data_IF_646045789817
#
_entry.id   IF_646045789817
#
_cell.length_a   1.000
_cell.length_b   1.000
_cell.length_c   1.000
_cell.angle_alpha   90.00
_cell.angle_beta   90.00
_cell.angle_gamma   90.00
#
_symmetry.space_group_name_H-M   'P 1'
#
loop_
_entity.id
_entity.type
_entity.pdbx_description
1 polymer ?
#
# COMPACT_ATOMS: atom_id res chain seq x y z
N UNK A 1 -64.16 -9.18 110.34
CA UNK A 1 -65.06 -8.79 109.29
C UNK A 1 -64.23 -8.23 108.47
N UNK A 2 -63.80 -9.13 106.93
CA UNK A 2 -63.07 -8.54 106.23
C UNK A 2 -63.29 -8.04 104.93
N UNK A 3 -63.07 -7.18 104.27
CA UNK A 3 -63.66 -6.04 103.22
C UNK A 3 -63.15 -7.01 101.83
N UNK A 4 -64.29 -7.44 100.94
CA UNK A 4 -63.35 -7.89 99.58
C UNK A 4 -62.97 -7.10 98.98
N UNK A 5 -61.97 -6.97 98.44
CA UNK A 5 -61.60 -6.18 97.35
C UNK A 5 -62.02 -6.66 96.17
N UNK A 6 -62.88 -5.88 95.31
CA UNK A 6 -63.50 -5.80 93.69
C UNK A 6 -61.92 -5.67 92.94
N UNK A 7 -61.45 -6.31 92.20
CA UNK A 7 -60.86 -6.17 91.12
C UNK A 7 -61.41 -5.90 90.17
N UNK A 8 -61.40 -4.45 89.51
CA UNK A 8 -62.18 -4.28 88.30
C UNK A 8 -61.13 -4.38 87.22
N UNK A 9 -61.12 -5.49 86.48
CA UNK A 9 -60.10 -5.76 84.79
C UNK A 9 -60.42 -4.54 84.11
N UNK A 10 -59.77 -3.66 83.38
CA UNK A 10 -59.91 -2.77 82.58
C UNK A 10 -59.70 -3.55 81.24
N UNK A 11 -61.27 -3.25 80.67
CA UNK A 11 -61.08 -4.08 79.34
C UNK A 11 -60.14 -3.20 78.46
N UNK A 12 -59.08 -3.50 77.97
CA UNK A 12 -58.68 -2.35 76.67
C UNK A 12 -59.14 -2.80 75.79
N UNK A 13 -59.58 -1.77 75.18
CA UNK A 13 -60.26 -1.45 73.58
C UNK A 13 -59.25 -2.15 72.58
N UNK A 14 -59.34 -2.88 71.94
CA UNK A 14 -58.87 -3.77 70.66
C UNK A 14 -58.65 -2.48 69.81
N UNK A 15 -56.97 -2.44 69.19
CA UNK A 15 -56.42 -1.79 68.45
C UNK A 15 -57.10 -1.64 67.29
N UNK A 16 -57.65 -1.34 66.33
CA UNK A 16 -57.64 -1.70 65.19
C UNK A 16 -56.54 -1.18 64.33
N UNK A 17 -55.68 -2.49 64.10
CA UNK A 17 -54.11 -1.84 63.32
C UNK A 17 -54.97 -1.38 61.66
N UNK A 18 -55.02 -0.17 61.67
CA UNK A 18 -55.67 0.39 59.94
C UNK A 18 -54.06 -0.11 59.16
N UNK A 19 -54.38 -1.30 58.35
CA UNK A 19 -53.65 -1.15 57.47
C UNK A 19 -53.82 -0.07 56.16
N UNK A 20 -52.80 1.10 55.99
CA UNK A 20 -52.72 1.84 55.24
C UNK A 20 -52.11 1.03 53.79
N UNK A 21 -53.04 1.14 53.00
CA UNK A 21 -52.06 0.98 51.56
C UNK A 21 -51.41 2.08 51.27
N UNK A 22 -49.94 1.60 51.29
CA UNK A 22 -49.73 3.13 50.33
C UNK A 22 -49.85 3.20 49.03
N UNK A 23 -50.37 4.77 49.10
CA UNK A 23 -51.30 5.27 48.24
C UNK A 23 -49.81 5.29 46.68
N UNK A 24 -50.55 4.64 45.90
CA UNK A 24 -49.84 3.83 44.69
C UNK A 24 -50.32 5.07 43.29
N UNK A 25 -49.40 6.09 43.52
CA UNK A 25 -49.29 6.82 42.75
C UNK A 25 -48.94 6.10 41.16
N UNK A 26 -50.13 6.27 40.53
CA UNK A 26 -50.69 6.18 39.20
C UNK A 26 -49.46 6.70 37.97
N UNK A 27 -49.35 7.95 38.08
CA UNK A 27 -48.92 8.71 37.06
C UNK A 27 -47.38 8.37 37.53
N UNK A 28 -46.82 7.80 38.20
CA UNK A 28 -45.35 7.79 38.63
C UNK A 28 -44.87 6.69 38.11
N UNK A 29 -46.07 5.24 38.08
CA UNK A 29 -46.01 4.13 37.60
C UNK A 29 -46.18 4.20 36.01
N UNK A 30 -47.17 5.19 34.93
CA UNK A 30 -47.42 5.42 33.81
C UNK A 30 -46.05 6.14 33.73
N UNK A 31 -45.52 7.06 34.05
CA UNK A 31 -44.19 7.36 33.81
C UNK A 31 -43.12 6.50 33.57
N UNK A 32 -43.26 5.56 34.37
CA UNK A 32 -42.26 4.23 34.51
C UNK A 32 -42.09 3.30 33.20
N UNK A 33 -43.50 2.82 33.59
CA UNK A 33 -44.06 1.81 32.09
C UNK A 33 -43.48 2.78 30.62
N UNK A 34 -44.07 3.54 30.59
CA UNK A 34 -43.60 4.34 29.18
C UNK A 34 -42.03 4.37 28.72
N UNK A 35 -41.21 4.88 30.02
CA UNK A 35 -39.90 4.64 30.10
C UNK A 35 -38.89 3.61 29.84
N UNK A 36 -39.78 2.91 30.69
CA UNK A 36 -39.19 1.07 30.34
C UNK A 36 -39.68 0.81 28.27
N UNK A 37 -40.98 1.00 28.26
CA UNK A 37 -41.44 0.39 26.83
C UNK A 37 -40.59 1.57 25.78
N UNK A 38 -39.82 2.40 25.79
CA UNK A 38 -38.89 3.52 24.99
C UNK A 38 -38.02 2.84 25.23
N UNK A 39 -36.94 2.30 26.33
CA UNK A 39 -35.84 1.52 26.72
C UNK A 39 -35.83 0.14 25.73
N UNK A 40 -36.91 -0.65 25.75
CA UNK A 40 -37.20 -1.72 25.14
C UNK A 40 -37.48 -1.64 23.45
N UNK A 41 -38.08 -0.68 23.42
CA UNK A 41 -38.51 -0.26 21.53
C UNK A 41 -36.80 -0.15 21.23
N UNK A 42 -36.08 1.26 21.69
CA UNK A 42 -34.57 1.76 21.39
C UNK A 42 -33.56 0.33 21.26
N UNK A 43 -33.79 -0.66 22.68
CA UNK A 43 -33.14 -1.69 22.31
C UNK A 43 -33.55 -2.87 21.57
N UNK A 44 -34.78 -2.84 21.19
CA UNK A 44 -34.97 -4.02 20.24
C UNK A 44 -34.74 -3.19 18.47
N UNK A 45 -34.96 -2.03 18.55
CA UNK A 45 -34.67 -1.51 17.45
C UNK A 45 -32.74 -1.47 17.20
N UNK A 46 -32.07 -1.04 18.28
CA UNK A 46 -30.93 -1.58 18.07
C UNK A 46 -30.36 -2.73 18.28
N UNK A 47 -30.69 -3.45 18.11
CA UNK A 47 -30.59 -4.93 18.24
C UNK A 47 -30.69 -5.95 16.65
N UNK A 48 -31.87 -5.09 16.32
CA UNK A 48 -32.42 -5.36 15.00
C UNK A 48 -31.39 -4.28 13.66
N UNK A 49 -31.18 -3.01 14.17
CA UNK A 49 -29.87 -2.31 13.06
C UNK A 49 -28.54 -2.96 13.23
N UNK A 50 -27.79 -3.83 14.72
CA UNK A 50 -26.69 -4.52 13.99
C UNK A 50 -26.38 -5.74 14.15
N UNK A 51 -27.89 -6.54 13.81
CA UNK A 51 -28.00 -8.17 12.78
C UNK A 51 -28.24 -7.90 11.56
N UNK A 52 -28.44 -7.10 10.64
CA UNK A 52 -28.55 -6.45 9.56
C UNK A 52 -27.22 -7.21 8.33
N UNK A 53 -27.64 -7.91 7.72
CA UNK A 53 -26.65 -8.15 7.12
C UNK A 53 -26.45 -7.59 6.01
N UNK A 54 -25.13 -7.16 5.59
CA UNK A 54 -24.57 -6.04 4.23
C UNK A 54 -25.08 -6.89 3.36
N UNK A 55 -26.12 -6.15 2.39
CA UNK A 55 -26.72 -6.73 1.28
C UNK A 55 -26.24 -6.60 0.20
N UNK A 56 -25.35 -5.45 -0.32
CA UNK A 56 -24.28 -5.12 -1.33
C UNK A 56 -23.50 -4.34 -0.67
N UNK A 57 -22.27 -4.86 -1.83
CA UNK A 57 -20.98 -4.13 -2.04
C UNK A 57 -21.07 -3.56 -3.13
N UNK A 58 -20.62 -2.18 -3.10
CA UNK A 58 -20.56 -1.54 -4.63
C UNK A 58 -18.79 -1.33 -4.31
N UNK A 59 -18.39 -1.75 -5.49
CA UNK A 59 -16.90 -1.71 -5.96
C UNK A 59 -16.41 -0.63 -6.76
N UNK A 60 -16.00 0.27 -6.28
CA UNK A 60 -15.42 1.33 -7.36
C UNK A 60 -13.81 1.51 -7.81
N UNK A 61 -13.56 1.73 -9.14
CA UNK A 61 -12.00 1.78 -9.20
C UNK A 61 -11.99 1.81 -10.81
N UNK A 62 -10.98 1.64 -11.35
CA UNK A 62 -10.77 1.08 -12.74
C UNK A 62 -10.04 -0.02 -12.59
N UNK A 63 -10.35 -1.51 -13.18
CA UNK A 63 -10.08 -2.49 -12.87
C UNK A 63 -9.33 -3.14 -13.97
N UNK A 64 -8.36 -3.08 -14.39
CA UNK A 64 -6.99 -3.66 -15.24
C UNK A 64 -6.45 -5.41 -14.93
N UNK A 65 -6.33 -4.90 -13.56
CA UNK A 65 -5.73 -6.87 -13.24
C UNK A 65 -6.40 -7.57 -12.01
N UNK A 66 -6.99 -6.53 -11.23
CA UNK A 66 -7.48 -7.35 -9.92
C UNK A 66 -9.13 -7.42 -10.83
N UNK A 67 -9.56 -8.01 -10.44
CA UNK A 67 -10.83 -8.97 -10.53
C UNK A 67 -11.89 -8.22 -9.58
N UNK A 68 -13.40 -7.81 -9.49
CA UNK A 68 -14.13 -7.26 -8.63
C UNK A 68 -14.70 -8.98 -7.78
N UNK A 69 -14.47 -10.29 -8.43
CA UNK A 69 -14.29 -11.34 -7.72
C UNK A 69 -13.38 -11.67 -6.64
N UNK A 70 -12.25 -11.59 -7.58
CA UNK A 70 -11.56 -11.60 -6.16
C UNK A 70 -11.42 -10.74 -4.73
N UNK A 71 -11.92 -9.62 -5.54
CA UNK A 71 -11.86 -8.68 -4.02
C UNK A 71 -13.06 -8.99 -3.36
N UNK A 72 -14.25 -9.61 -3.57
CA UNK A 72 -15.44 -10.08 -2.84
C UNK A 72 -14.67 -11.09 -2.46
N UNK A 73 -13.86 -12.20 -3.00
CA UNK A 73 -13.88 -13.55 -2.31
C UNK A 73 -12.94 -13.17 -0.89
N UNK A 74 -11.66 -12.05 -1.23
CA UNK A 74 -11.47 -11.57 -0.01
C UNK A 74 -12.27 -11.11 0.88
N UNK A 75 -13.24 -10.58 1.04
CA UNK A 75 -14.21 -9.75 1.70
C UNK A 75 -14.99 -10.55 2.35
N UNK A 76 -15.64 -12.25 1.83
CA UNK A 76 -16.21 -12.84 2.27
C UNK A 76 -16.35 -13.08 4.18
N UNK A 77 -15.37 -13.70 3.89
CA UNK A 77 -14.84 -14.07 5.42
C UNK A 77 -15.41 -13.33 6.87
N UNK A 78 -14.90 -11.84 6.09
CA UNK A 78 -15.35 -10.58 7.71
C UNK A 78 -17.23 -10.43 7.13
N UNK A 79 -17.89 -11.10 6.05
CA UNK A 79 -18.91 -10.06 6.19
C UNK A 79 -20.20 -10.56 7.08
N UNK A 80 -19.53 -12.00 7.59
CA UNK A 80 -20.83 -12.72 8.62
C UNK A 80 -21.07 -11.89 9.92
N UNK A 81 -20.61 -11.13 10.63
CA UNK A 81 -21.00 -10.55 11.50
C UNK A 81 -22.06 -9.16 11.89
N UNK A 82 -22.00 -8.82 10.34
CA UNK A 82 -23.31 -7.92 10.51
C UNK A 82 -22.92 -6.34 10.20
N UNK A 83 -24.12 -5.62 9.03
CA UNK A 83 -23.41 -4.26 8.37
C UNK A 83 -22.68 -3.14 9.50
N UNK A 84 -23.32 -3.10 11.31
CA UNK A 84 -22.70 -2.31 12.32
C UNK A 84 -21.43 -3.09 12.85
N UNK A 85 -21.32 -4.33 12.52
CA UNK A 85 -20.26 -4.80 13.98
C UNK A 85 -19.12 -5.43 12.43
N UNK A 86 -19.38 -5.71 11.23
CA UNK A 86 -18.31 -5.68 10.66
C UNK A 86 -17.30 -4.39 10.78
N UNK A 87 -15.87 -5.03 10.96
CA UNK A 87 -14.58 -4.29 11.13
C UNK A 87 -14.22 -4.10 9.37
N UNK A 88 -14.05 -2.75 9.44
CA UNK A 88 -14.16 -2.19 8.16
C UNK A 88 -12.10 -1.81 8.14
N UNK A 89 -11.39 -1.89 8.38
CA UNK A 89 -9.52 -2.02 9.03
C UNK A 89 -9.48 -3.55 8.69
N UNK A 90 -10.22 -4.32 9.18
CA UNK A 90 -9.89 -5.71 8.48
C UNK A 90 -10.04 -6.26 7.40
N UNK A 91 -11.43 -5.11 6.94
CA UNK A 91 -11.63 -5.80 5.24
C UNK A 91 -10.62 -4.57 3.97
N UNK A 92 -10.45 -3.86 4.77
CA UNK A 92 -9.22 -3.07 4.40
C UNK A 92 -7.75 -3.80 3.95
N UNK A 93 -7.70 -4.30 5.06
CA UNK A 93 -6.32 -5.38 5.65
C UNK A 93 -6.48 -6.47 4.62
N UNK A 94 -7.59 -6.97 4.01
CA UNK A 94 -7.93 -7.87 3.67
C UNK A 94 -7.54 -7.64 1.75
N UNK A 95 -8.34 -6.72 1.40
CA UNK A 95 -8.43 -6.09 0.04
C UNK A 95 -6.39 -5.59 0.11
N UNK A 96 -6.05 -4.86 1.03
CA UNK A 96 -4.74 -4.30 0.10
C UNK A 96 -3.52 -5.80 0.63
N UNK A 97 -4.13 -6.84 0.65
CA UNK A 97 -3.31 -8.11 1.02
C UNK A 97 -3.12 -8.73 -0.44
N UNK A 98 -4.20 -8.65 -1.48
CA UNK A 98 -4.61 -9.04 -2.79
C UNK A 98 -3.07 -8.00 -3.77
N UNK A 99 -2.48 -9.18 -4.72
CA UNK A 99 -1.75 -8.91 -5.38
C UNK A 99 -2.38 -7.57 -6.28
N UNK A 100 -1.46 -6.76 -6.44
CA UNK A 100 -1.86 -5.61 -7.64
C UNK A 100 -2.99 -4.56 -7.00
N UNK A 101 -2.84 -4.64 -5.63
CA UNK A 101 -3.78 -3.60 -4.79
C UNK A 101 -2.78 -2.97 -4.04
N UNK A 102 -2.83 -1.65 -4.58
CA UNK A 102 -1.98 -0.49 -3.98
C UNK A 102 -2.29 0.05 -2.30
N UNK A 103 -4.11 0.38 -2.53
CA UNK A 103 -4.52 0.96 -1.65
C UNK A 103 -6.23 0.32 -1.85
N UNK A 104 -6.51 0.59 -0.49
CA UNK A 104 -8.47 0.00 -1.02
C UNK A 104 -9.06 1.00 0.43
N UNK A 105 -9.65 1.48 0.26
CA UNK A 105 -10.73 2.01 1.37
C UNK A 105 -12.24 1.93 1.68
N UNK A 106 -12.52 1.38 2.78
CA UNK A 106 -13.94 1.05 2.29
C UNK A 106 -14.89 2.26 3.65
N UNK A 107 -16.11 1.83 2.96
CA UNK A 107 -17.44 3.33 3.71
C UNK A 107 -18.40 2.37 3.89
N UNK A 108 -19.03 2.81 4.47
CA UNK A 108 -20.08 2.59 4.90
C UNK A 108 -21.16 3.40 4.17
N UNK A 109 -22.01 2.74 3.01
CA UNK A 109 -23.10 3.68 2.89
C UNK A 109 -24.69 2.86 3.32
N UNK A 110 -25.44 3.50 3.89
CA UNK A 110 -26.96 3.64 4.55
C UNK A 110 -27.69 2.90 3.58
N UNK A 111 -28.55 2.13 4.08
CA UNK A 111 -28.38 1.41 5.28
C UNK A 111 -27.78 0.31 4.60
N UNK A 112 -27.27 -0.97 4.21
CA UNK A 112 -26.86 -1.48 4.13
C UNK A 112 -25.57 -2.03 3.18
N UNK A 113 -24.92 -0.97 2.72
CA UNK A 113 -24.07 -1.18 1.44
C UNK A 113 -22.86 -0.97 1.73
N UNK A 114 -21.93 -1.39 1.44
CA UNK A 114 -20.14 -1.15 1.39
C UNK A 114 -19.87 -0.07 0.08
N UNK A 115 -19.20 0.41 0.15
CA UNK A 115 -18.44 0.95 -0.91
C UNK A 115 -17.09 1.06 -0.80
N UNK A 116 -16.75 -0.48 -1.86
CA UNK A 116 -15.11 -0.36 -1.45
C UNK A 116 -14.10 0.65 -2.80
N UNK A 117 -13.57 1.16 -2.53
CA UNK A 117 -12.56 2.04 -3.92
C UNK A 117 -11.20 1.25 -3.73
N UNK A 118 -10.61 0.98 -4.70
CA UNK A 118 -9.42 0.29 -5.13
C UNK A 118 -8.82 1.33 -6.05
N UNK A 119 -7.37 1.34 -5.62
CA UNK A 119 -6.58 1.94 -6.35
C UNK A 119 -5.51 0.79 -6.66
N UNK A 120 -5.30 0.21 -8.02
CA UNK A 120 -4.55 -0.48 -8.44
C UNK A 120 -2.74 -0.64 -8.48
N UNK A 121 -1.92 -1.29 -8.35
CA UNK A 121 -0.43 -1.07 -8.53
C UNK A 121 -0.02 -0.90 -10.13
N UNK A 122 0.72 0.21 -10.23
CA UNK A 122 1.32 0.42 -11.50
C UNK A 122 2.95 -0.36 -11.45
N UNK A 123 2.79 -1.80 -12.54
CA UNK A 123 4.45 -2.03 -12.56
C UNK A 123 5.13 -0.81 -13.05
N UNK A 124 6.41 -0.72 -12.80
CA UNK A 124 7.31 0.34 -13.18
C UNK A 124 8.66 0.08 -13.46
N UNK A 125 8.98 -1.36 -13.18
CA UNK A 125 10.08 -2.78 -13.30
C UNK A 125 9.83 -3.76 -12.94
N UNK A 126 10.46 -4.36 -13.67
CA UNK A 126 11.00 -6.03 -13.23
C UNK A 126 11.78 -6.25 -12.35
N UNK A 127 11.94 -7.11 -11.35
CA UNK A 127 12.64 -7.68 -10.48
C UNK A 127 12.99 -8.89 -10.82
N UNK A 128 14.73 -9.16 -10.70
CA UNK A 128 14.91 -10.37 -11.62
C UNK A 128 14.31 -11.02 -12.28
N UNK A 129 13.93 -12.64 -12.98
CA UNK A 129 13.02 -13.25 -13.88
C UNK A 129 11.86 -12.79 -13.78
N UNK A 130 10.84 -12.07 -12.56
CA UNK A 130 9.59 -12.56 -12.89
C UNK A 130 8.89 -11.58 -11.84
N UNK A 131 9.92 -11.03 -10.90
CA UNK A 131 9.24 -9.75 -9.83
C UNK A 131 8.77 -8.52 -10.40
N UNK A 132 7.98 -7.90 -9.93
CA UNK A 132 7.61 -6.12 -10.03
C UNK A 132 7.60 -5.36 -9.09
N UNK A 133 8.35 -4.34 -9.71
CA UNK A 133 8.37 -3.23 -8.71
C UNK A 133 7.48 -1.99 -9.01
N UNK A 134 7.24 -1.64 -8.37
CA UNK A 134 5.82 0.29 -8.22
C UNK A 134 7.19 0.98 -8.79
N UNK A 135 5.98 2.15 -8.88
CA UNK A 135 6.95 3.17 -8.30
C UNK A 135 8.06 3.69 -7.66
N UNK A 136 8.18 3.26 -6.46
CA UNK A 136 8.36 3.37 -5.02
C UNK A 136 9.20 2.50 -4.76
N UNK A 137 9.71 1.67 -6.01
CA UNK A 137 10.45 1.08 -6.30
C UNK A 137 10.56 -0.55 -5.11
N UNK A 138 9.17 -0.95 -4.26
CA UNK A 138 8.55 -2.29 -3.63
C UNK A 138 8.41 -2.99 -4.45
N UNK A 139 8.47 -4.59 -4.01
CA UNK A 139 8.17 -5.97 -4.88
C UNK A 139 7.05 -5.91 -4.04
N UNK A 140 5.63 -5.62 -5.14
CA UNK A 140 4.40 -5.94 -4.94
C UNK A 140 4.09 -7.40 -5.40
N UNK A 141 4.52 -8.27 -6.41
CA UNK A 141 4.39 -9.48 -7.17
C UNK A 141 6.24 -9.77 -7.22
N UNK A 142 6.08 -11.28 -6.41
CA UNK A 142 7.50 -11.59 -6.69
C UNK A 142 7.44 -12.92 -8.21
N UNK A 143 6.36 -13.63 -8.35
CA UNK A 143 6.12 -14.50 -9.32
C UNK A 143 5.08 -14.08 -10.34
N UNK A 144 5.51 -13.13 -11.67
CA UNK A 144 4.00 -12.39 -12.49
C UNK A 144 4.12 -13.64 -13.26
N UNK A 145 3.17 -13.96 -14.16
CA UNK A 145 2.69 -14.96 -15.00
C UNK A 145 2.82 -14.31 -16.34
N UNK A 146 2.59 -12.72 -16.35
CA UNK A 146 3.18 -12.09 -17.30
C UNK A 146 3.79 -10.88 -17.29
N UNK A 147 4.81 -10.27 -18.04
CA UNK A 147 5.78 -9.39 -17.68
C UNK A 147 6.07 -8.52 -18.87
N UNK A 148 5.43 -7.29 -18.70
CA UNK A 148 5.15 -6.57 -20.14
C UNK A 148 6.95 -6.08 -20.83
N UNK A 149 7.03 -6.40 -21.70
CA UNK A 149 8.00 -6.29 -22.20
C UNK A 149 8.82 -4.86 -22.82
N UNK A 150 8.34 -4.13 -22.24
CA UNK A 150 8.27 -2.35 -22.29
C UNK A 150 8.97 -1.79 -20.51
N UNK A 151 8.93 -2.90 -19.84
CA UNK A 151 8.96 -2.61 -18.79
C UNK A 151 10.97 -2.65 -18.12
N UNK A 152 11.91 -1.80 -17.76
CA UNK A 152 13.37 -2.22 -17.57
C UNK A 152 13.43 -3.03 -16.54
N UNK A 153 14.29 -3.56 -16.61
CA UNK A 153 15.00 -4.83 -16.24
C UNK A 153 16.01 -4.41 -14.58
N UNK A 154 15.36 -5.34 -13.43
CA UNK A 154 16.26 -4.28 -12.42
C UNK A 154 16.85 -5.92 -12.00
N UNK A 155 18.25 -6.26 -11.67
CA UNK A 155 18.17 -7.02 -10.60
C UNK A 155 19.48 -6.57 -9.48
N UNK A 156 19.52 -7.46 -8.52
CA UNK A 156 20.24 -7.14 -7.62
C UNK A 156 20.17 -8.45 -6.59
N UNK A 157 21.11 -8.61 -5.59
CA UNK A 157 21.10 -9.43 -4.38
C UNK A 157 19.86 -8.92 -3.91
N UNK A 158 19.84 -9.91 -3.26
CA UNK A 158 18.05 -10.11 -1.90
C UNK A 158 17.71 -9.14 -0.82
N UNK A 159 16.80 -8.41 -1.24
CA UNK A 159 17.06 -6.91 -0.28
C UNK A 159 17.32 -5.75 -0.53
N UNK A 160 17.94 -5.76 -1.83
CA UNK A 160 18.07 -4.42 -2.78
C UNK A 160 17.44 -3.88 -3.63
N UNK A 161 16.32 -4.55 -3.50
CA UNK A 161 15.18 -3.98 -4.69
C UNK A 161 14.93 -2.90 -4.59
N UNK A 162 14.17 -1.85 -3.33
CA UNK A 162 14.08 -0.50 -2.89
C UNK A 162 15.79 0.40 -3.62
N UNK A 163 16.85 0.13 -3.09
CA UNK A 163 17.88 0.76 -3.40
C UNK A 163 18.47 0.72 -5.25
N UNK A 164 18.49 -0.65 -5.58
CA UNK A 164 18.21 -0.26 -7.47
C UNK A 164 16.82 0.18 -7.85
N UNK A 165 16.07 0.31 -7.63
CA UNK A 165 14.49 1.06 -8.40
C UNK A 165 15.16 2.41 -7.69
N UNK A 166 15.18 2.93 -6.52
CA UNK A 166 15.64 4.19 -6.05
C UNK A 166 16.67 5.16 -7.32
N UNK A 167 18.01 3.86 -7.21
CA UNK A 167 18.92 4.58 -8.45
C UNK A 167 18.34 4.36 -9.72
N UNK A 168 17.86 3.09 -9.83
CA UNK A 168 17.22 3.47 -11.61
C UNK A 168 16.51 4.80 -11.85
N UNK A 169 15.87 5.04 -10.98
CA UNK A 169 14.70 6.15 -11.55
C UNK A 169 15.21 7.25 -11.48
N UNK A 170 16.30 7.15 -10.42
CA UNK A 170 17.17 8.68 -10.22
C UNK A 170 18.23 8.98 -12.02
N UNK A 171 18.77 7.99 -12.41
CA UNK A 171 19.17 7.93 -13.18
C UNK A 171 18.45 7.70 -14.72
N UNK A 172 17.18 6.87 -15.01
CA UNK A 172 16.57 7.19 -15.74
C UNK A 172 15.91 8.98 -16.51
N UNK A 173 15.28 9.52 -15.02
CA UNK A 173 15.52 11.36 -15.43
C UNK A 173 16.69 11.67 -16.02
N UNK A 174 17.79 11.80 -15.64
CA UNK A 174 19.05 12.12 -16.50
C UNK A 174 19.25 11.52 -17.83
N UNK A 175 18.91 10.47 -17.92
CA UNK A 175 19.18 9.92 -19.31
C UNK A 175 18.15 10.36 -20.13
N UNK A 176 16.93 10.22 -20.34
CA UNK A 176 15.70 10.70 -20.58
C UNK A 176 16.01 12.16 -20.98
N UNK A 177 16.31 13.04 -20.59
CA UNK A 177 16.90 14.52 -20.57
C UNK A 177 18.05 14.45 -21.85
N UNK A 178 18.86 13.69 -21.83
CA UNK A 178 19.85 13.31 -23.27
C UNK A 178 19.15 12.85 -24.14
N UNK A 179 18.16 12.02 -24.33
CA UNK A 179 17.45 11.35 -25.35
C UNK A 179 17.70 9.61 -25.24
N UNK A 180 18.42 9.51 -23.73
CA UNK A 180 18.61 7.57 -23.75
C UNK A 180 17.48 7.25 -22.78
N UNK A 181 17.56 5.74 -23.12
CA UNK A 181 16.56 4.99 -22.40
C UNK A 181 17.28 3.94 -21.76
N UNK A 182 17.09 3.74 -20.48
CA UNK A 182 17.75 2.69 -19.62
C UNK A 182 16.69 1.64 -20.13
N UNK A 183 17.11 0.24 -20.32
CA UNK A 183 16.64 -0.82 -20.47
C UNK A 183 16.86 -1.96 -19.14
N UNK A 184 17.81 -1.44 -18.79
CA UNK A 184 18.38 -2.84 -17.77
C UNK A 184 19.29 -1.60 -16.63
N UNK A 185 18.96 -2.13 -14.96
CA UNK A 185 20.14 -1.71 -14.13
C UNK A 185 20.48 -2.78 -13.07
N UNK A 186 21.38 -3.55 -13.30
CA UNK A 186 22.06 -4.94 -12.48
C UNK A 186 23.03 -4.21 -10.91
N UNK A 187 22.85 -4.58 -10.07
CA UNK A 187 24.25 -4.81 -9.08
C UNK A 187 24.45 -6.07 -8.82
N UNK A 188 25.86 -6.03 -9.15
CA UNK A 188 26.44 -8.00 -8.82
C UNK A 188 26.54 -7.76 -7.22
N UNK A 189 26.51 -9.08 -6.67
CA UNK A 189 26.97 -9.48 -5.17
C UNK A 189 28.30 -8.61 -4.48
N UNK A 190 28.89 -8.06 -5.49
CA UNK A 190 30.50 -7.57 -4.58
C UNK A 190 29.80 -5.65 -4.84
N UNK A 191 29.19 -5.43 -5.33
CA UNK A 191 28.28 -4.21 -5.39
C UNK A 191 28.67 -3.43 -6.70
N UNK A 192 29.43 -4.11 -7.56
CA UNK A 192 29.32 -3.42 -8.89
C UNK A 192 28.05 -2.95 -9.63
N UNK A 193 27.84 -2.16 -10.09
CA UNK A 193 26.78 -1.29 -11.21
C UNK A 193 26.99 -1.69 -12.41
N UNK A 194 25.87 -2.33 -13.32
CA UNK A 194 26.19 -2.33 -15.06
C UNK A 194 24.38 -1.41 -15.00
N UNK A 195 24.97 -0.65 -16.14
CA UNK A 195 23.42 -0.17 -16.79
C UNK A 195 23.67 -0.80 -18.36
N UNK A 196 22.24 -0.90 -18.35
CA UNK A 196 22.04 -1.08 -20.06
C UNK A 196 21.49 -0.02 -20.78
N UNK A 197 21.22 0.85 -21.79
CA UNK A 197 21.19 1.73 -23.15
C UNK A 197 20.15 1.02 -24.01
N UNK A 198 19.35 1.45 -24.07
CA UNK A 198 18.42 0.84 -25.44
C UNK A 198 18.84 1.24 -26.56
N UNK A 199 19.93 2.13 -26.93
CA UNK A 199 21.02 1.68 -28.18
C UNK A 199 21.52 0.26 -28.00
N UNK A 200 21.77 -0.21 -27.32
CA UNK A 200 22.80 -0.96 -26.83
C UNK A 200 24.19 -0.73 -26.23
N UNK A 201 24.26 0.52 -25.72
CA UNK A 201 25.66 0.63 -24.99
C UNK A 201 25.59 0.28 -23.36
N UNK A 202 26.55 -0.87 -22.78
CA UNK A 202 26.87 -1.30 -21.62
C UNK A 202 27.54 -0.36 -21.03
N UNK A 203 26.81 0.29 -20.14
CA UNK A 203 27.87 1.66 -19.15
C UNK A 203 28.01 0.55 -17.62
N UNK A 204 29.65 0.46 -17.11
CA UNK A 204 30.25 -0.50 -16.60
C UNK A 204 30.64 0.77 -15.40
N UNK A 205 29.88 1.13 -14.18
CA UNK A 205 30.45 1.37 -13.18
C UNK A 205 30.99 1.22 -11.86
N UNK A 206 31.15 -0.29 -11.47
CA UNK A 206 31.90 -0.82 -10.49
C UNK A 206 31.30 -0.44 -9.10
N UNK A 207 31.92 -1.00 -7.98
CA UNK A 207 31.52 -1.02 -6.73
C UNK A 207 31.65 0.08 -6.04
N UNK A 208 32.67 0.99 -6.70
CA UNK A 208 32.71 2.29 -5.75
C UNK A 208 32.41 3.76 -6.17
N UNK A 209 32.50 4.65 -5.69
CA UNK A 209 32.40 5.72 -6.03
C UNK A 209 31.03 6.19 -7.27
N UNK A 210 30.06 5.48 -7.17
CA UNK A 210 28.87 5.18 -8.04
C UNK A 210 28.78 6.68 -8.78
N UNK A 211 28.28 7.61 -7.33
CA UNK A 211 27.69 9.07 -7.70
C UNK A 211 28.72 10.12 -8.93
N UNK A 212 30.34 9.81 -8.87
CA UNK A 212 31.24 10.35 -8.78
C UNK A 212 31.40 9.81 -10.85
N UNK A 213 31.18 8.52 -10.79
CA UNK A 213 31.39 7.92 -11.72
C UNK A 213 29.84 7.57 -12.78
N UNK A 214 28.95 8.06 -12.07
CA UNK A 214 27.42 8.56 -12.95
C UNK A 214 27.93 10.12 -13.40
N UNK A 215 28.20 11.50 -12.66
CA UNK A 215 28.23 11.99 -12.86
C UNK A 215 29.48 12.45 -13.94
N UNK A 216 30.40 11.79 -14.22
CA UNK A 216 31.61 11.60 -14.92
C UNK A 216 31.01 11.01 -16.88
N UNK A 217 30.28 9.89 -16.33
CA UNK A 217 29.56 9.44 -17.76
C UNK A 217 28.98 10.26 -18.34
N UNK A 218 28.08 11.22 -17.86
CA UNK A 218 27.37 12.41 -18.35
C UNK A 218 27.94 13.57 -18.76
N UNK A 219 29.25 13.74 -17.84
CA UNK A 219 29.72 14.72 -19.06
C UNK A 219 30.33 14.12 -20.06
N UNK A 220 30.95 12.79 -19.71
CA UNK A 220 31.48 12.58 -20.84
C UNK A 220 30.88 11.93 -22.06
N UNK A 221 29.30 11.41 -21.70
CA UNK A 221 28.41 11.32 -22.87
C UNK A 221 28.17 12.81 -23.50
N UNK A 222 27.83 13.69 -22.81
CA UNK A 222 27.59 15.28 -23.35
C UNK A 222 28.29 15.64 -24.34
N UNK A 223 30.11 15.98 -23.71
CA UNK A 223 30.83 16.23 -24.73
C UNK A 223 31.73 15.29 -25.87
N UNK A 224 31.50 14.17 -25.47
CA UNK A 224 32.77 13.30 -26.61
C UNK A 224 31.29 12.27 -27.18
N UNK A 225 30.53 11.28 -26.30
CA UNK A 225 30.14 9.84 -27.07
C UNK A 225 29.09 9.86 -27.67
N UNK A 226 27.97 11.79 -27.46
CA UNK A 226 27.03 11.57 -27.86
C UNK A 226 27.14 11.60 -29.73
N UNK A 227 27.92 12.48 -30.58
CA UNK A 227 27.64 12.04 -31.82
C UNK A 227 28.43 10.49 -32.31
N UNK A 228 28.73 9.78 -31.27
CA UNK A 228 29.32 8.07 -31.61
C UNK A 228 28.30 7.49 -30.86
N UNK A 229 27.51 7.95 -29.92
CA UNK A 229 26.73 6.94 -29.54
C UNK A 229 25.95 5.05 -30.06
N UNK A 230 25.48 5.67 -31.27
CA UNK A 230 25.03 4.05 -32.18
C UNK A 230 26.14 3.68 -32.59
N UNK A 231 27.57 4.11 -32.50
CA UNK A 231 28.86 2.70 -32.56
C UNK A 231 29.40 2.29 -31.31
N UNK A 232 28.89 3.46 -30.17
CA UNK A 232 29.56 3.02 -28.89
C UNK A 232 29.06 1.26 -28.23
N UNK A 233 29.53 0.19 -27.92
CA UNK A 233 28.86 -0.97 -27.41
C UNK A 233 28.98 -1.25 -26.14
N UNK A 234 30.10 -0.38 -25.56
CA UNK A 234 30.78 -0.60 -24.05
C UNK A 234 31.18 0.48 -23.21
N UNK A 235 30.86 1.35 -22.19
CA UNK A 235 31.98 2.60 -21.81
C UNK A 235 31.95 2.07 -20.09
N UNK A 236 33.18 2.13 -20.12
CA UNK A 236 34.17 1.44 -18.66
C UNK A 236 34.20 2.53 -17.26
N UNK A 237 33.86 3.17 -16.50
CA UNK A 237 33.94 4.11 -16.00
C UNK A 237 34.53 3.60 -14.53
N UNK A 238 35.31 2.60 -15.05
CA UNK A 238 36.25 2.15 -13.64
C UNK A 238 37.07 2.87 -13.10
N UNK A 239 37.73 3.29 -14.10
CA UNK A 239 38.73 3.85 -14.24
C UNK A 239 39.06 5.21 -13.36
N UNK A 240 39.89 5.56 -12.77
CA UNK A 240 39.97 6.52 -11.12
C UNK A 240 40.06 8.01 -12.53
N UNK A 241 40.70 7.99 -13.23
CA UNK A 241 41.22 9.66 -13.90
C UNK A 241 40.52 9.59 -15.35
N UNK A 242 39.81 8.65 -15.78
CA UNK A 242 39.00 8.11 -17.06
C UNK A 242 38.12 7.74 -17.31
N UNK A 243 38.08 7.10 -18.55
CA UNK A 243 37.09 6.30 -19.08
C UNK A 243 37.10 5.08 -20.14
N UNK A 244 37.42 4.18 -20.69
CA UNK A 244 37.63 3.25 -22.02
C UNK A 244 36.18 3.22 -22.52
N UNK A 245 35.97 3.10 -23.90
CA UNK A 245 35.20 2.56 -24.81
C UNK A 245 35.25 1.36 -25.61
N UNK A 246 34.41 0.42 -25.72
CA UNK A 246 34.51 -0.30 -26.61
C UNK A 246 33.20 -0.21 -28.28
N UNK A 247 33.82 -0.12 -29.01
CA UNK A 247 32.61 0.09 -30.49
C UNK A 247 32.04 -1.23 -30.66
N UNK A 248 31.15 -1.18 -31.50
CA UNK A 248 30.50 -2.38 -31.65
C UNK A 248 31.28 -3.22 -32.90
N UNK A 249 30.46 -4.39 -32.99
CA UNK A 249 31.61 -5.47 -33.90
C UNK A 249 31.56 -4.51 -35.42
N UNK A 250 32.43 -4.56 -35.73
CA UNK A 250 32.54 -3.44 -37.71
C UNK A 250 32.13 -1.97 -37.24
N UNK A 251 32.59 -1.16 -37.00
CA UNK A 251 32.21 -0.12 -36.15
C UNK A 251 33.51 0.12 -35.88
N UNK A 252 34.04 1.78 -36.46
CA UNK A 252 35.43 2.55 -36.27
C UNK A 252 34.48 3.72 -36.26
N UNK A 253 35.31 5.05 -35.32
CA UNK A 253 35.49 5.72 -35.00
C UNK A 253 37.20 6.26 -35.43
N UNK A 254 36.94 7.43 -36.69
CA UNK A 254 37.70 8.36 -36.99
C UNK A 254 37.90 9.15 -36.07
N UNK A 255 39.24 9.07 -34.80
CA UNK A 255 39.85 10.28 -34.03
C UNK A 255 39.93 11.36 -35.33
N UNK A 256 38.84 12.54 -35.48
CA UNK A 256 39.48 13.09 -36.37
C UNK A 256 40.86 14.07 -35.37
N UNK A 257 41.97 14.39 -36.46
CA UNK A 257 43.53 14.32 -36.46
C UNK A 257 43.79 15.35 -34.91
N UNK A 258 43.90 14.60 -33.67
CA UNK A 258 44.24 15.86 -32.75
C UNK A 258 45.80 16.19 -32.88
N UNK A 259 45.89 17.65 -33.23
CA UNK A 259 46.56 18.34 -34.16
C UNK A 259 47.54 17.92 -33.86
N UNK A 260 48.66 17.48 -34.97
CA UNK A 260 50.44 17.54 -34.77
C UNK A 260 50.76 18.98 -34.28
N UNK A 261 51.16 19.23 -33.42
CA UNK A 261 51.99 20.36 -32.88
C UNK A 261 53.63 19.75 -33.25
N UNK A 262 53.89 20.28 -34.30
CA UNK A 262 54.68 19.99 -34.83
C UNK A 262 55.84 20.73 -33.65
N UNK A 263 56.59 19.78 -33.46
CA UNK A 263 58.09 20.39 -32.65
C UNK A 263 58.92 21.38 -33.46
N UNK A 264 58.78 22.50 -33.23
CA UNK A 264 59.42 23.79 -33.91
C UNK A 264 60.71 23.78 -33.07
N UNK A 265 61.82 23.51 -34.06
CA UNK A 265 63.60 23.36 -33.61
C UNK A 265 63.38 24.56 -33.10
#
# INVERSE_FOLDING_TARGET
MPRKRSNRRKSGKPVKRSFTFPEINLSRIGNAAVLILIGVTAWLGATWMLERPVNSVRIDGRFERVSAMQVEAAMMPYLGSGFLATDLNVLQKSITALPWVQDASVRRSWPSTLNVSITEEHAAACWGKDGLLNVYGELFVEHAKHIPAELPRLSGPAGSELQVARRFFELDVQLKQRGLNAVALAVDERGAWKLELSNGIDVRFGAVALEARTARFFEAFDQVLAPFAGKVGYVDMRYTNGFSIGLKPGDRIKLADAGETEPHA
#
